data_IF_496802411344
#
_entry.id   IF_496802411344
#
_cell.length_a   1.000
_cell.length_b   1.000
_cell.length_c   1.000
_cell.angle_alpha   90.00
_cell.angle_beta   90.00
_cell.angle_gamma   90.00
#
_symmetry.space_group_name_H-M   'P 1'
#
loop_
_entity.id
_entity.type
_entity.pdbx_description
1 polymer ?
#
# COMPACT_ATOMS: atom_id res chain seq x y z
N UNK A 1 -7.94 13.35 22.21
CA UNK A 1 -8.42 12.00 21.52
C UNK A 1 -6.54 11.63 21.86
N UNK A 2 -6.37 10.39 22.16
CA UNK A 2 -4.78 9.73 22.01
C UNK A 2 -4.66 8.40 21.30
N UNK A 3 -4.12 8.36 20.15
CA UNK A 3 -4.03 7.15 19.50
C UNK A 3 -2.87 7.04 19.16
N UNK A 4 -2.80 5.47 19.28
CA UNK A 4 -1.28 4.67 19.50
C UNK A 4 -1.59 3.74 17.97
N UNK A 5 -0.53 4.28 17.34
CA UNK A 5 -0.76 3.40 16.06
C UNK A 5 0.72 2.83 15.55
N UNK A 6 0.94 1.73 15.14
CA UNK A 6 1.61 0.19 15.43
C UNK A 6 1.93 -0.26 13.65
N UNK A 7 3.39 0.14 13.49
CA UNK A 7 3.81 -0.34 12.23
C UNK A 7 4.80 -0.62 11.88
N UNK A 8 4.70 -1.29 10.91
CA UNK A 8 6.55 -1.94 10.43
C UNK A 8 6.71 -2.70 9.50
N UNK A 9 7.82 -3.19 8.88
CA UNK A 9 8.76 -4.13 8.01
C UNK A 9 8.63 -3.42 6.58
N UNK A 10 7.48 -2.68 6.24
CA UNK A 10 7.44 -2.11 4.62
C UNK A 10 6.71 -1.25 4.64
N UNK A 11 6.75 -0.28 3.34
CA UNK A 11 6.08 0.64 2.79
C UNK A 11 4.15 0.47 2.88
N UNK A 12 3.91 -1.54 2.52
CA UNK A 12 2.36 -1.46 2.26
C UNK A 12 2.15 -1.29 3.72
N UNK A 13 2.52 -1.29 5.48
CA UNK A 13 2.06 -1.25 6.63
C UNK A 13 2.19 0.36 7.02
N UNK A 14 3.26 0.87 6.71
CA UNK A 14 3.90 2.04 7.37
C UNK A 14 2.84 3.28 6.20
N UNK A 15 2.60 3.31 5.39
CA UNK A 15 1.68 4.48 4.18
C UNK A 15 0.28 4.57 4.65
N UNK A 16 -0.31 3.60 4.75
CA UNK A 16 -1.42 3.16 5.18
C UNK A 16 -1.65 3.94 6.73
N UNK A 17 -1.01 3.81 7.54
CA UNK A 17 -0.60 4.45 9.01
C UNK A 17 -0.67 5.56 9.42
N UNK A 18 0.50 6.39 8.32
CA UNK A 18 0.80 7.53 8.03
C UNK A 18 -1.03 8.16 7.75
N UNK A 19 -1.24 7.50 6.40
CA UNK A 19 -2.67 8.45 6.02
C UNK A 19 -3.43 8.33 7.12
N UNK A 20 -3.76 7.58 7.94
CA UNK A 20 -4.89 7.36 8.64
C UNK A 20 -4.22 8.45 9.93
N UNK A 21 -3.38 8.74 10.08
CA UNK A 21 -2.40 9.55 11.05
C UNK A 21 -2.91 10.73 10.68
N UNK A 22 -2.67 11.34 9.52
CA UNK A 22 -2.66 12.48 8.51
C UNK A 22 -4.16 13.09 9.14
N UNK A 23 -5.41 11.78 8.35
CA UNK A 23 -6.54 11.79 8.46
C UNK A 23 -6.65 12.47 9.84
N UNK A 24 -6.77 12.03 10.85
CA UNK A 24 -6.87 12.06 12.06
C UNK A 24 -6.35 13.33 12.87
N UNK A 25 -5.17 13.98 12.43
CA UNK A 25 -4.76 15.45 12.59
C UNK A 25 -5.66 15.92 12.11
N UNK A 26 -6.05 16.12 10.85
CA UNK A 26 -7.06 17.10 9.96
C UNK A 26 -8.08 16.95 10.66
N UNK A 27 -8.97 16.24 11.02
CA UNK A 27 -10.06 15.78 11.75
C UNK A 27 -10.45 16.41 13.10
N UNK A 28 -9.32 16.05 13.91
CA UNK A 28 -9.52 16.37 15.10
C UNK A 28 -8.28 17.20 15.57
N UNK A 29 -7.94 18.19 15.31
CA UNK A 29 -6.71 19.12 15.48
C UNK A 29 -5.78 18.75 16.88
N UNK A 30 -6.86 18.51 17.97
CA UNK A 30 -5.98 18.15 19.66
C UNK A 30 -5.84 17.07 19.81
N UNK A 31 -5.64 16.04 18.97
CA UNK A 31 -5.54 14.25 18.81
C UNK A 31 -3.85 14.35 19.07
N UNK A 32 -3.66 13.43 19.64
CA UNK A 32 -2.03 13.48 20.46
C UNK A 32 -2.07 12.06 19.66
N UNK A 33 -0.90 11.72 18.55
CA UNK A 33 -0.62 10.26 17.96
C UNK A 33 1.00 10.25 17.91
N UNK A 34 1.16 8.66 18.72
CA UNK A 34 2.28 7.70 19.04
C UNK A 34 2.25 6.94 17.88
N UNK A 35 3.45 6.58 17.40
CA UNK A 35 3.52 5.42 17.15
C UNK A 35 4.90 4.49 17.52
N UNK A 36 4.43 3.54 17.38
CA UNK A 36 4.93 2.24 17.41
C UNK A 36 5.81 1.75 16.46
N UNK A 37 7.04 0.95 16.62
CA UNK A 37 7.75 0.59 15.17
C UNK A 37 9.04 -0.15 15.81
N UNK A 38 9.63 -0.38 14.47
CA UNK A 38 11.19 -1.10 14.60
C UNK A 38 12.28 -0.15 14.62
N UNK A 39 13.22 -0.29 15.66
CA UNK A 39 14.12 0.22 15.66
C UNK A 39 15.10 0.34 14.63
N UNK A 40 14.76 -0.55 13.51
CA UNK A 40 16.41 -1.23 12.77
C UNK A 40 15.72 -1.01 11.31
N UNK A 41 14.41 -0.41 11.05
CA UNK A 41 13.80 -0.52 9.97
C UNK A 41 13.03 0.33 9.52
N UNK A 42 12.41 0.66 7.86
CA UNK A 42 12.22 1.64 7.64
C UNK A 42 11.49 2.73 8.18
N UNK A 43 10.43 2.36 8.90
CA UNK A 43 9.33 3.39 10.21
C UNK A 43 10.18 3.92 11.01
N UNK A 44 11.61 3.48 11.37
CA UNK A 44 12.06 4.80 12.26
C UNK A 44 12.66 5.80 11.76
N UNK A 45 12.99 5.66 10.04
CA UNK A 45 13.08 7.05 9.88
C UNK A 45 12.32 7.73 8.82
N UNK A 46 11.03 7.01 8.66
CA UNK A 46 10.20 7.87 7.48
C UNK A 46 9.08 8.35 8.44
N UNK A 47 8.70 7.44 10.04
CA UNK A 47 7.62 8.44 10.78
C UNK A 47 7.98 9.70 11.31
N UNK A 48 9.45 9.55 11.83
CA UNK A 48 10.14 10.61 12.52
C UNK A 48 9.96 11.99 11.20
N UNK A 49 10.45 11.42 10.29
CA UNK A 49 10.09 12.40 8.85
C UNK A 49 8.71 13.36 8.90
N UNK A 50 7.91 12.39 8.82
CA UNK A 50 6.81 13.10 8.94
C UNK A 50 6.25 13.86 10.21
N UNK A 51 6.79 14.13 11.21
CA UNK A 51 6.58 15.10 12.25
C UNK A 51 6.37 14.29 13.34
N UNK A 52 5.96 12.96 12.92
CA UNK A 52 5.28 11.83 14.23
C UNK A 52 5.83 11.39 15.39
N UNK A 53 5.44 11.64 16.60
CA UNK A 53 5.74 10.60 17.67
C UNK A 53 6.05 9.44 17.63
N UNK A 54 7.65 8.73 17.76
CA UNK A 54 7.97 7.52 17.56
C UNK A 54 8.64 7.13 18.71
N UNK A 55 7.79 5.93 18.92
CA UNK A 55 8.81 4.76 19.94
C UNK A 55 8.97 3.58 19.41
N UNK A 56 10.55 3.21 19.88
CA UNK A 56 10.87 1.62 19.09
C UNK A 56 11.31 0.91 19.81
N UNK A 57 10.70 -0.43 18.92
CA UNK A 57 10.98 -1.69 19.84
C UNK A 57 12.06 -2.54 19.34
N UNK A 58 12.54 -3.31 19.31
CA UNK A 58 13.36 -4.43 18.27
C UNK A 58 12.57 -5.84 18.18
N UNK A 59 11.87 -6.20 17.60
CA UNK A 59 11.66 -7.43 17.37
C UNK A 59 11.92 -7.99 15.64
N UNK A 60 12.16 -9.40 15.75
CA UNK A 60 12.27 -9.96 13.99
C UNK A 60 10.85 -11.09 13.72
N UNK A 61 11.18 -11.44 12.68
CA UNK A 61 10.37 -12.38 12.05
C UNK A 61 10.62 -13.98 12.56
N UNK A 62 9.59 -14.85 12.82
CA UNK A 62 9.51 -16.37 13.77
C UNK A 62 10.39 -16.99 11.87
N UNK A 63 11.08 -16.12 11.85
CA UNK A 63 12.10 -16.82 10.20
C UNK A 63 13.28 -17.59 10.39
N UNK A 64 13.95 -18.18 9.50
CA UNK A 64 15.11 -19.38 9.89
C UNK A 64 15.36 -20.58 11.06
N UNK A 65 16.53 -20.89 11.84
CA UNK A 65 17.00 -22.10 12.06
C UNK A 65 15.87 -21.61 13.61
N UNK A 66 15.96 -22.89 14.27
CA UNK A 66 15.36 -23.35 15.79
C UNK A 66 15.89 -22.37 16.90
N UNK A 67 16.86 -22.06 16.82
CA UNK A 67 17.42 -20.48 17.58
C UNK A 67 16.84 -18.97 17.02
N UNK A 68 17.04 -19.19 15.82
CA UNK A 68 16.85 -17.82 15.50
C UNK A 68 15.12 -17.77 15.63
N UNK A 69 14.20 -18.76 15.17
CA UNK A 69 12.92 -18.51 16.63
C UNK A 69 13.06 -18.07 17.53
N UNK A 70 14.02 -19.13 18.20
CA UNK A 70 13.83 -18.52 20.08
C UNK A 70 14.20 -17.77 20.44
N UNK A 71 15.20 -16.87 19.72
CA UNK A 71 15.83 -15.40 19.92
C UNK A 71 14.37 -14.69 19.61
N UNK A 72 13.46 -14.56 18.61
CA UNK A 72 12.55 -13.80 17.99
C UNK A 72 11.22 -14.17 18.91
N UNK A 73 10.75 -15.45 19.46
CA UNK A 73 9.63 -15.19 20.76
C UNK A 73 10.48 -14.42 22.05
N UNK A 74 12.06 -14.68 22.19
CA UNK A 74 12.66 -13.99 23.62
C UNK A 74 12.56 -11.98 23.06
N UNK A 75 12.97 -11.85 22.21
CA UNK A 75 12.51 -10.83 21.26
C UNK A 75 10.84 -10.33 21.65
N UNK A 76 10.08 -11.18 21.16
CA UNK A 76 8.50 -11.00 21.50
C UNK A 76 8.11 -10.31 22.75
N UNK A 77 8.14 -11.69 23.25
CA UNK A 77 7.57 -11.26 25.59
C UNK A 77 8.40 -9.80 25.86
N UNK A 78 9.76 -9.74 25.45
CA UNK A 78 10.62 -8.29 26.06
C UNK A 78 9.77 -7.02 25.16
N UNK A 79 9.97 -7.01 23.88
CA UNK A 79 8.82 -5.77 23.46
C UNK A 79 7.40 -5.69 23.88
N UNK A 80 6.82 -6.87 24.54
CA UNK A 80 5.57 -6.85 25.13
C UNK A 80 5.48 -5.45 25.94
N UNK A 81 6.73 -6.18 27.09
CA UNK A 81 7.18 -5.92 28.33
C UNK A 81 7.20 -4.13 27.74
N UNK A 82 8.29 -3.92 27.12
CA UNK A 82 8.51 -2.30 27.23
C UNK A 82 7.26 -1.79 26.30
N UNK A 83 6.57 -2.19 25.57
CA UNK A 83 5.02 -2.01 24.83
C UNK A 83 4.04 -1.36 25.70
N UNK A 84 4.11 -2.34 27.06
CA UNK A 84 3.35 -2.18 27.97
C UNK A 84 3.37 -0.88 28.90
N UNK A 85 4.70 -0.13 29.17
CA UNK A 85 5.40 0.46 29.29
C UNK A 85 5.00 1.88 28.87
N UNK A 86 5.12 1.70 27.26
CA UNK A 86 4.64 2.88 26.54
C UNK A 86 3.35 3.31 26.42
N UNK A 87 2.64 2.23 26.71
CA UNK A 87 1.08 2.42 26.37
C UNK A 87 0.92 2.65 27.85
N UNK A 88 1.21 2.78 29.11
CA UNK A 88 0.99 3.18 30.42
C UNK A 88 1.45 4.32 30.52
N UNK A 89 2.54 5.12 29.44
CA UNK A 89 3.02 6.32 29.99
C UNK A 89 2.38 7.78 29.01
N UNK A 90 1.43 6.78 27.54
CA UNK A 90 1.18 7.68 27.30
C UNK A 90 -0.69 7.64 26.62
N UNK A 91 -0.51 6.52 27.63
CA UNK A 91 -2.64 6.30 27.91
C UNK A 91 -3.25 6.60 26.69
N UNK A 92 -3.22 5.54 25.43
CA UNK A 92 -3.92 6.17 24.33
C UNK A 92 -5.09 5.49 24.79
N UNK A 93 -6.58 6.28 24.15
CA UNK A 93 -7.74 5.36 23.80
C UNK A 93 -7.96 4.37 23.19
N UNK A 94 -6.82 4.50 22.09
CA UNK A 94 -7.13 3.64 21.02
C UNK A 94 -5.59 2.77 20.72
N UNK A 95 -5.48 1.49 20.22
CA UNK A 95 -4.39 1.12 19.67
C UNK A 95 -4.67 0.41 18.79
N UNK A 96 -3.78 0.90 16.98
CA UNK A 96 -4.39 0.50 15.79
C UNK A 96 -3.11 -0.08 15.43
N UNK A 97 -3.23 -1.72 15.10
CA UNK A 97 -2.26 -2.16 14.37
C UNK A 97 -2.01 -2.69 13.01
N UNK A 98 -1.34 -2.07 12.39
CA UNK A 98 -1.26 -1.81 11.06
C UNK A 98 -0.50 -3.52 10.11
N UNK A 99 0.20 -4.15 11.15
CA UNK A 99 1.01 -5.41 10.60
C UNK A 99 2.72 -4.97 10.94
N UNK A 100 3.55 -5.83 10.53
CA UNK A 100 4.84 -6.42 10.89
C UNK A 100 4.80 -7.13 12.00
N UNK A 101 6.42 -7.68 12.38
CA UNK A 101 6.39 -7.77 13.45
C UNK A 101 6.56 -7.42 14.86
N UNK A 102 6.52 -6.33 14.70
CA UNK A 102 6.31 -5.51 15.93
C UNK A 102 5.02 -5.35 16.31
N UNK A 103 3.80 -5.36 15.50
CA UNK A 103 2.20 -5.29 15.65
C UNK A 103 2.20 -6.19 16.98
N UNK A 104 2.14 -7.34 16.56
CA UNK A 104 2.05 -8.49 17.57
C UNK A 104 2.23 -8.70 18.92
N UNK A 105 3.05 -8.21 19.46
CA UNK A 105 3.57 -7.87 21.06
C UNK A 105 3.14 -6.71 21.50
N UNK A 106 2.54 -5.28 20.69
CA UNK A 106 1.83 -4.73 21.45
C UNK A 106 0.48 -4.52 21.26
N UNK A 107 -0.18 -5.08 20.26
CA UNK A 107 -1.28 -5.59 20.08
C UNK A 107 -1.56 -6.61 21.78
N UNK A 108 -0.79 -7.67 22.08
CA UNK A 108 -1.01 -8.43 23.21
C UNK A 108 -0.80 -7.68 24.52
N UNK A 109 0.08 -6.54 24.17
CA UNK A 109 0.06 -5.57 25.88
C UNK A 109 -0.99 -4.58 26.08
N UNK A 110 -1.57 -4.04 24.53
CA UNK A 110 -2.90 -2.97 24.32
C UNK A 110 -3.99 -3.51 25.32
N UNK A 111 -4.57 -5.12 24.64
CA UNK A 111 -5.49 -6.01 24.92
C UNK A 111 -5.59 -6.37 26.29
N UNK A 112 -4.18 -6.70 27.01
CA UNK A 112 -3.79 -7.03 28.49
C UNK A 112 -3.83 -6.01 28.97
N UNK A 113 -4.29 -4.49 28.48
CA UNK A 113 -4.49 -3.63 29.61
C UNK A 113 -5.99 -2.94 29.66
N UNK A 114 -6.60 -3.60 28.92
CA UNK A 114 -8.15 -3.42 28.62
C UNK A 114 -7.81 -2.00 27.78
N UNK A 115 -7.15 -1.67 27.06
CA UNK A 115 -7.25 -0.61 25.69
C UNK A 115 -7.88 -1.04 24.78
N UNK A 116 -8.95 -0.21 24.05
CA UNK A 116 -9.80 -0.32 22.77
C UNK A 116 -8.59 -0.64 21.70
N UNK A 117 -8.51 -1.71 21.02
CA UNK A 117 -8.21 -2.33 19.90
C UNK A 117 -8.44 -2.25 18.66
N UNK A 118 -7.56 -2.16 18.00
CA UNK A 118 -8.38 -2.34 15.93
C UNK A 118 -6.75 -3.17 15.57
N UNK A 119 -6.77 -3.83 14.59
CA UNK A 119 -6.01 -4.14 13.41
C UNK A 119 -6.66 -3.84 12.07
N UNK A 120 -5.49 -3.55 11.15
CA UNK A 120 -5.68 -3.52 9.94
C UNK A 120 -4.95 -4.68 9.18
N UNK A 121 -6.06 -5.08 8.11
CA UNK A 121 -5.22 -6.14 6.99
C UNK A 121 -5.42 -5.88 5.43
N UNK A 122 -4.32 -4.81 5.24
CA UNK A 122 -4.54 -4.53 3.23
C UNK A 122 -4.07 -5.58 2.49
N UNK A 123 -4.01 -6.98 2.71
CA UNK A 123 -3.88 -7.73 1.49
C UNK A 123 -5.00 -8.62 2.02
N UNK A 124 -5.17 -9.70 0.62
CA UNK A 124 -6.00 -10.24 0.99
C UNK A 124 -5.77 -12.19 1.19
N UNK A 125 -4.29 -12.37 1.61
CA UNK A 125 -3.88 -13.21 2.35
C UNK A 125 -3.58 -12.24 3.53
N UNK A 126 -4.40 -13.03 4.75
CA UNK A 126 -3.81 -12.57 6.28
C UNK A 126 -2.34 -13.12 7.06
N UNK A 127 -2.25 -11.72 7.45
CA UNK A 127 -0.96 -11.86 7.68
C UNK A 127 -0.73 -12.05 8.96
N UNK A 128 0.46 -13.15 9.54
CA UNK A 128 0.37 -13.94 10.45
C UNK A 128 0.73 -13.18 12.10
N UNK A 129 1.32 -11.96 11.65
CA UNK A 129 1.05 -10.90 13.08
C UNK A 129 -0.65 -10.81 13.48
N UNK A 130 -1.35 -10.53 12.71
CA UNK A 130 -3.24 -10.15 13.13
C UNK A 130 -3.69 -11.31 13.22
N UNK A 131 -2.95 -12.94 12.52
CA UNK A 131 -3.77 -14.03 12.95
C UNK A 131 -3.37 -14.45 14.65
N UNK A 132 -1.93 -13.67 15.46
CA UNK A 132 -1.85 -14.25 16.39
C UNK A 132 -2.60 -13.28 17.25
N UNK A 133 -3.59 -12.06 16.65
CA UNK A 133 -4.28 -11.26 18.09
C UNK A 133 -5.93 -11.41 17.42
N UNK A 134 -5.90 -11.87 16.38
CA UNK A 134 -7.51 -11.91 16.05
C UNK A 134 -8.64 -11.70 16.94
N UNK A 135 -8.73 -12.87 17.39
CA UNK A 135 -9.69 -13.41 18.71
C UNK A 135 -9.88 -12.09 20.20
N UNK A 136 -8.26 -11.66 20.19
CA UNK A 136 -8.14 -10.90 21.50
C UNK A 136 -8.61 -9.19 20.99
N UNK A 137 -8.82 -8.42 19.43
CA UNK A 137 -8.65 -7.02 19.23
C UNK A 137 -10.38 -7.20 19.39
N UNK A 138 -10.88 -6.04 19.25
CA UNK A 138 -12.12 -5.62 19.51
C UNK A 138 -12.58 -5.13 17.47
N UNK A 139 -11.59 -4.79 17.34
CA UNK A 139 -12.47 -5.01 15.87
C UNK A 139 -11.28 -5.08 14.91
N UNK A 140 -11.84 -5.55 13.57
CA UNK A 140 -10.26 -6.25 12.28
C UNK A 140 -11.44 -4.90 10.99
N UNK A 141 -10.26 -4.22 10.61
CA UNK A 141 -10.54 -3.95 9.24
C UNK A 141 -9.85 -4.51 8.25
N UNK A 142 -10.59 -4.77 7.00
CA UNK A 142 -9.92 -5.69 5.78
C UNK A 142 -9.81 -4.82 4.46
N UNK A 143 -9.50 -5.69 3.70
CA UNK A 143 -9.05 -4.79 2.27
C UNK A 143 -10.07 -5.36 0.78
N UNK A 144 -10.25 -6.53 1.26
CA UNK A 144 -10.51 -7.84 0.54
C UNK A 144 -11.95 -8.93 1.32
N UNK A 145 -12.78 -9.20 1.11
CA UNK A 145 -13.90 -9.97 1.56
C UNK A 145 -13.23 -11.56 1.35
N UNK A 146 -12.07 -11.96 1.15
CA UNK A 146 -11.30 -13.13 1.16
C UNK A 146 -11.04 -13.27 2.67
N UNK A 147 -10.50 -12.36 3.35
CA UNK A 147 -10.22 -12.16 4.76
C UNK A 147 -11.48 -12.79 5.73
N UNK A 148 -11.98 -12.97 5.35
CA UNK A 148 -13.53 -13.35 6.65
C UNK A 148 -13.66 -15.01 6.67
N UNK A 149 -12.39 -15.59 5.28
CA UNK A 149 -12.20 -17.04 5.70
C UNK A 149 -11.46 -16.91 6.66
N UNK A 150 -10.80 -16.32 7.24
CA UNK A 150 -9.91 -16.82 8.34
C UNK A 150 -10.14 -15.88 9.66
N UNK A 151 -10.69 -14.33 9.63
CA UNK A 151 -10.65 -13.80 10.76
C UNK A 151 -11.80 -14.19 11.56
N UNK A 152 -12.60 -13.58 12.58
CA UNK A 152 -14.05 -13.88 13.05
C UNK A 152 -14.93 -12.65 12.64
N UNK A 153 -15.63 -13.61 11.72
CA UNK A 153 -17.19 -12.24 11.86
C UNK A 153 -17.70 -11.35 12.21
N UNK A 154 -17.50 -11.44 13.48
CA UNK A 154 -18.09 -10.83 14.23
C UNK A 154 -17.16 -9.12 14.35
N UNK A 155 -16.06 -9.42 13.97
CA UNK A 155 -14.87 -8.52 14.28
C UNK A 155 -14.88 -7.76 12.78
N UNK A 156 -15.20 -8.02 11.69
CA UNK A 156 -14.74 -7.80 10.28
C UNK A 156 -15.32 -6.78 9.57
N UNK A 157 -14.63 -5.58 9.77
CA UNK A 157 -14.90 -4.58 8.71
C UNK A 157 -14.49 -4.45 7.20
N UNK A 158 -15.20 -4.42 6.41
CA UNK A 158 -14.69 -4.09 4.92
C UNK A 158 -14.39 -2.68 4.27
N UNK A 159 -13.68 -1.77 5.39
CA UNK A 159 -13.39 -0.43 5.22
C UNK A 159 -12.17 -0.09 3.92
N UNK A 160 -11.16 -1.39 3.63
CA UNK A 160 -10.31 -0.67 2.34
C UNK A 160 -9.22 0.01 3.48
N UNK A 161 -8.52 0.37 2.72
CA UNK A 161 -7.11 1.03 3.05
C UNK A 161 -7.14 2.41 3.15
N UNK A 162 -6.62 2.89 4.14
CA UNK A 162 -6.57 4.92 4.31
C UNK A 162 -6.43 5.55 3.12
N UNK A 163 -4.96 4.68 2.65
CA UNK A 163 -4.18 5.41 0.83
C UNK A 163 -5.55 5.84 0.03
N UNK A 164 -6.53 5.08 0.36
CA UNK A 164 -7.38 5.38 -1.14
C UNK A 164 -8.19 6.49 -0.77
N UNK A 165 -8.50 7.43 0.61
CA UNK A 165 -8.95 8.30 0.60
C UNK A 165 -7.88 9.47 0.39
N UNK A 166 -6.70 9.33 0.52
CA UNK A 166 -5.88 10.23 0.23
C UNK A 166 -5.84 10.40 -1.36
N UNK A 167 -5.61 9.15 -2.00
CA UNK A 167 -5.23 9.31 -3.35
C UNK A 167 -6.89 9.69 -3.98
N UNK A 168 -7.92 9.83 -3.40
CA UNK A 168 -9.30 10.36 -3.80
C UNK A 168 -9.04 11.70 -3.45
N UNK A 169 -8.96 12.26 -2.65
CA UNK A 169 -8.89 13.55 -2.38
C UNK A 169 -7.65 14.58 -2.72
N UNK A 170 -6.69 13.50 -3.46
CA UNK A 170 -5.56 14.36 -4.15
C UNK A 170 -6.21 15.09 -5.13
N UNK A 171 -5.33 16.46 -5.35
CA UNK A 171 -5.64 17.63 -6.65
C UNK A 171 -4.14 17.60 -7.06
N UNK A 172 -3.98 17.74 -8.70
CA UNK A 172 -3.14 18.05 -9.25
C UNK A 172 -2.21 19.10 -9.06
N UNK A 173 -0.92 18.78 -9.00
CA UNK A 173 -0.04 19.87 -8.84
C UNK A 173 0.07 19.80 -10.29
N UNK A 174 -0.32 21.18 -10.59
CA UNK A 174 0.23 21.76 -11.81
C UNK A 174 1.63 21.93 -12.35
N UNK A 175 2.13 22.51 -11.73
CA UNK A 175 3.22 22.91 -11.78
C UNK A 175 4.55 21.87 -11.98
N UNK A 176 3.99 20.74 -10.62
CA UNK A 176 4.87 19.35 -11.09
C UNK A 176 4.42 18.30 -12.29
N UNK A 177 3.02 18.39 -12.62
CA UNK A 177 2.94 17.91 -13.81
C UNK A 177 3.39 18.27 -15.11
N UNK A 178 3.74 19.73 -14.81
CA UNK A 178 4.30 20.51 -16.01
C UNK A 178 6.12 20.32 -16.50
N UNK A 179 6.75 19.45 -15.00
CA UNK A 179 7.85 19.79 -15.03
C UNK A 179 8.61 18.32 -15.55
N UNK A 180 7.06 17.11 -15.84
CA UNK A 180 7.48 16.41 -16.43
C UNK A 180 7.32 15.94 -17.27
N UNK A 181 6.52 17.31 -18.30
CA UNK A 181 7.08 17.77 -19.88
C UNK A 181 6.02 16.85 -20.38
N UNK A 182 5.01 16.57 -19.83
CA UNK A 182 3.45 15.08 -20.35
C UNK A 182 2.88 16.16 -21.48
N UNK A 183 2.47 15.75 -22.67
CA UNK A 183 1.65 16.32 -23.68
C UNK A 183 0.07 16.15 -22.74
N UNK A 184 -0.36 17.27 -22.19
CA UNK A 184 -1.97 17.40 -21.52
C UNK A 184 -2.64 17.04 -22.27
N UNK A 185 -2.70 16.61 -23.75
CA UNK A 185 -3.75 16.11 -24.71
C UNK A 185 -3.57 14.61 -25.03
N UNK A 186 -2.79 13.97 -24.61
CA UNK A 186 -2.46 12.54 -24.85
C UNK A 186 -2.96 11.74 -23.67
N UNK A 187 -3.59 10.66 -23.72
CA UNK A 187 -3.94 9.63 -22.73
C UNK A 187 -2.15 9.11 -21.92
N UNK A 188 -2.06 9.59 -20.74
CA UNK A 188 -0.61 9.09 -20.12
C UNK A 188 -1.31 7.52 -18.78
N UNK A 189 -0.07 6.82 -19.58
CA UNK A 189 -0.31 5.89 -19.00
C UNK A 189 0.96 5.72 -18.17
N UNK A 190 1.02 5.72 -16.91
CA UNK A 190 1.87 5.74 -15.69
C UNK A 190 2.30 4.20 -15.46
N UNK A 191 3.62 4.12 -15.42
CA UNK A 191 4.52 2.03 -15.82
C UNK A 191 5.18 2.22 -14.64
N UNK A 192 5.10 1.74 -13.13
CA UNK A 192 5.83 1.63 -11.80
C UNK A 192 6.05 -0.09 -11.48
N UNK A 193 7.30 -0.21 -11.12
CA UNK A 193 7.24 -1.59 -10.99
C UNK A 193 7.96 -1.89 -9.65
N UNK A 194 7.58 -0.56 -8.70
CA UNK A 194 8.18 -0.59 -7.45
C UNK A 194 8.91 0.37 -7.14
N UNK A 195 9.74 0.82 -6.11
CA UNK A 195 9.99 1.84 -5.52
C UNK A 195 11.65 2.03 -5.85
N UNK A 196 11.87 1.12 -6.31
CA UNK A 196 13.57 0.69 -5.93
C UNK A 196 14.06 -0.14 -7.49
N UNK A 197 12.79 -0.53 -8.22
CA UNK A 197 13.01 -0.54 -9.34
C UNK A 197 13.48 -1.75 -10.06
N UNK A 198 13.72 -1.97 -10.99
CA UNK A 198 14.00 -3.82 -12.08
C UNK A 198 14.61 -3.95 -12.67
N UNK A 199 16.33 -3.38 -12.64
CA UNK A 199 16.91 -3.91 -13.72
C UNK A 199 16.13 -4.64 -15.28
N UNK A 200 15.91 -6.11 -14.78
CA UNK A 200 15.23 -6.98 -16.14
C UNK A 200 14.08 -6.20 -16.38
N UNK A 201 13.32 -5.56 -15.33
CA UNK A 201 12.05 -5.27 -16.09
C UNK A 201 12.55 -4.12 -17.13
N UNK A 202 13.37 -3.24 -16.15
CA UNK A 202 14.07 -1.84 -17.39
C UNK A 202 14.02 -2.40 -18.81
N UNK A 203 15.14 -3.27 -18.72
CA UNK A 203 15.37 -3.75 -20.39
C UNK A 203 14.43 -4.52 -21.22
N UNK A 204 12.92 -4.99 -20.41
CA UNK A 204 11.59 -5.40 -21.13
C UNK A 204 11.23 -4.57 -21.44
N UNK A 205 10.97 -3.36 -20.46
CA UNK A 205 10.15 -2.05 -21.13
C UNK A 205 11.00 -1.29 -22.18
N UNK A 206 11.84 -1.27 -22.45
CA UNK A 206 12.78 -0.72 -23.84
C UNK A 206 12.71 -1.36 -24.54
N UNK A 207 12.27 -2.90 -24.85
CA UNK A 207 11.90 -3.33 -25.90
C UNK A 207 10.34 -2.92 -26.35
N UNK A 208 9.52 -3.40 -25.17
CA UNK A 208 7.98 -3.48 -25.24
C UNK A 208 7.81 -2.04 -25.62
N UNK A 209 8.29 -0.97 -25.25
CA UNK A 209 7.51 0.20 -25.93
C UNK A 209 8.43 0.87 -26.83
N UNK A 210 9.01 0.31 -27.72
CA UNK A 210 9.64 0.62 -28.56
C UNK A 210 8.88 1.63 -29.72
N UNK A 211 7.97 0.57 -30.27
CA UNK A 211 7.13 0.52 -31.14
C UNK A 211 5.65 0.83 -30.86
N UNK A 212 5.00 1.62 -29.62
CA UNK A 212 4.33 1.95 -29.42
C UNK A 212 3.41 3.19 -30.03
N UNK A 213 1.50 2.82 -30.25
CA UNK A 213 0.94 3.79 -30.75
C UNK A 213 1.57 5.38 -30.22
N UNK A 214 1.33 6.37 -30.83
CA UNK A 214 1.62 7.73 -30.56
C UNK A 214 0.34 8.44 -30.07
N UNK A 215 -0.83 7.48 -29.91
CA UNK A 215 -1.50 8.54 -29.60
C UNK A 215 -2.20 8.68 -27.84
N UNK A 216 -0.64 7.36 -27.17
CA UNK A 216 -0.31 6.92 -25.64
C UNK A 216 0.76 8.02 -25.63
N UNK A 217 0.69 8.36 -24.23
CA UNK A 217 1.88 8.60 -23.81
C UNK A 217 2.43 8.14 -22.88
N UNK A 218 3.74 7.83 -21.88
CA UNK A 218 4.43 6.92 -20.70
C UNK A 218 4.75 7.79 -20.04
N UNK A 219 4.74 7.85 -19.06
CA UNK A 219 5.83 8.57 -17.89
C UNK A 219 6.16 6.97 -16.95
N UNK A 220 7.53 6.84 -17.59
CA UNK A 220 8.10 5.38 -16.44
C UNK A 220 9.09 5.65 -15.26
N UNK A 221 8.66 5.10 -14.32
CA UNK A 221 9.67 5.22 -13.30
C UNK A 221 10.59 3.96 -12.95
N UNK A 222 11.70 4.54 -13.78
CA UNK A 222 12.70 3.60 -13.66
C UNK A 222 12.90 2.96 -12.22
N UNK A 223 13.06 3.95 -11.01
CA UNK A 223 13.60 3.69 -9.55
C UNK A 223 15.14 4.20 -9.53
N UNK A 224 15.01 4.77 -8.35
CA UNK A 224 16.34 5.64 -7.75
C UNK A 224 17.42 4.93 -7.84
N UNK A 225 17.46 3.33 -8.14
CA UNK A 225 19.04 2.51 -7.93
C UNK A 225 19.13 2.62 -9.60
N UNK A 226 18.73 2.85 -10.39
CA UNK A 226 18.64 2.35 -11.90
C UNK A 226 18.70 3.85 -12.71
N UNK A 227 19.34 4.95 -12.39
CA UNK A 227 19.55 6.27 -12.61
C UNK A 227 20.32 5.79 -13.97
N UNK A 228 20.53 5.29 -14.10
CA UNK A 228 21.77 4.83 -16.10
C UNK A 228 20.44 4.40 -16.69
N UNK A 229 19.42 4.46 -16.46
CA UNK A 229 18.34 4.37 -17.53
C UNK A 229 17.27 5.41 -17.14
N UNK A 230 17.68 6.53 -16.47
CA UNK A 230 17.05 7.75 -17.08
C UNK A 230 16.88 8.23 -19.08
N UNK A 231 17.75 7.64 -19.17
CA UNK A 231 18.28 8.26 -21.02
C UNK A 231 17.56 7.27 -21.83
N UNK A 232 17.22 6.11 -21.35
CA UNK A 232 16.45 4.65 -21.97
C UNK A 232 15.79 4.84 -24.01
N UNK A 233 15.30 5.92 -23.26
CA UNK A 233 14.20 6.44 -24.34
C UNK A 233 14.57 7.84 -24.92
N UNK A 234 15.71 8.59 -24.75
CA UNK A 234 15.60 9.70 -25.65
C UNK A 234 15.23 9.95 -26.62
N UNK A 235 15.34 9.68 -27.98
CA UNK A 235 15.23 9.54 -29.14
C UNK A 235 13.19 9.17 -29.51
N UNK A 236 12.41 9.03 -27.92
CA UNK A 236 11.53 9.12 -28.12
C UNK A 236 10.40 10.00 -27.41
N UNK A 237 9.52 10.89 -28.29
CA UNK A 237 8.59 11.53 -27.80
C UNK A 237 7.87 11.39 -26.60
N UNK A 238 7.39 10.79 -26.64
CA UNK A 238 5.96 10.25 -26.50
C UNK A 238 6.25 9.16 -25.10
N UNK A 239 7.83 9.15 -24.65
CA UNK A 239 7.97 8.27 -23.09
C UNK A 239 8.80 8.90 -22.66
N UNK A 240 8.51 9.80 -21.43
CA UNK A 240 9.09 10.26 -20.07
C UNK A 240 9.48 9.14 -19.42
N UNK A 241 11.09 9.48 -19.03
CA UNK A 241 11.67 8.43 -17.95
C UNK A 241 12.10 9.89 -16.50
N UNK A 242 11.59 8.95 -15.54
CA UNK A 242 11.96 9.50 -14.42
C UNK A 242 12.25 8.58 -13.11
N UNK A 243 13.26 8.57 -12.55
CA UNK A 243 13.68 7.83 -11.00
C UNK A 243 12.48 7.68 -9.92
N UNK A 244 11.82 9.02 -9.76
CA UNK A 244 10.92 8.93 -8.74
C UNK A 244 9.94 10.28 -9.25
N UNK A 245 8.22 9.02 -9.08
CA UNK A 245 6.87 9.89 -9.07
C UNK A 245 6.50 10.23 -7.59
N UNK A 246 5.76 11.69 -7.73
CA UNK A 246 4.64 11.73 -6.10
C UNK A 246 3.70 11.62 -7.32
N UNK A 247 2.90 10.04 -7.00
CA UNK A 247 1.88 9.91 -7.72
C UNK A 247 0.45 10.68 -7.04
N UNK A 248 0.41 11.11 -6.19
CA UNK A 248 -0.54 11.94 -5.79
C UNK A 248 -0.86 13.02 -6.29
N UNK A 249 0.32 13.25 -6.82
CA UNK A 249 0.58 15.29 -7.49
C UNK A 249 -0.17 14.39 -8.77
N UNK A 250 -0.52 13.61 -9.46
CA UNK A 250 -0.90 13.21 -10.55
C UNK A 250 -1.49 12.34 -11.30
N UNK A 251 -2.12 11.74 -9.90
CA UNK A 251 -3.43 10.85 -10.37
C UNK A 251 -4.26 11.36 -11.19
N UNK A 252 -5.07 13.07 -10.65
CA UNK A 252 -5.78 13.03 -11.79
C UNK A 252 -5.66 13.61 -13.25
N UNK A 253 -5.00 13.50 -13.80
CA UNK A 253 -4.06 13.33 -15.05
C UNK A 253 -3.75 11.96 -15.59
N UNK A 254 -3.81 10.79 -14.59
CA UNK A 254 -3.28 9.12 -15.17
C UNK A 254 -4.48 8.58 -15.60
N UNK A 255 -4.50 8.18 -16.99
CA UNK A 255 -5.81 7.56 -17.51
C UNK A 255 -5.31 6.06 -17.32
N UNK A 256 -4.02 5.58 -17.44
CA UNK A 256 -4.13 4.08 -16.88
C UNK A 256 -2.64 3.87 -16.36
N UNK A 257 -2.62 2.61 -15.48
CA UNK A 257 -1.46 2.14 -14.69
C UNK A 257 -0.98 0.71 -15.02
N UNK A 258 0.33 0.90 -15.29
CA UNK A 258 1.34 -0.62 -15.33
C UNK A 258 1.83 -0.84 -13.89
N UNK A 259 1.95 -1.70 -13.10
CA UNK A 259 2.19 -1.83 -12.22
C UNK A 259 2.32 -3.02 -11.42
N UNK A 260 2.93 -2.68 -10.31
CA UNK A 260 3.39 -4.33 -9.12
C UNK A 260 2.00 -4.14 -8.60
N UNK A 261 1.70 -5.17 -8.01
CA UNK A 261 0.21 -5.68 -7.21
C UNK A 261 0.20 -5.50 -5.91
N UNK A 262 0.96 -4.26 -5.67
CA UNK A 262 1.06 -4.01 -4.09
C UNK A 262 -0.45 -3.32 -3.37
N UNK A 263 -0.86 -3.74 -2.31
CA UNK A 263 -1.95 -3.68 -1.55
C UNK A 263 -2.38 -2.23 -1.41
N UNK A 264 -1.27 -1.04 -1.27
CA UNK A 264 -1.54 0.31 -1.23
C UNK A 264 -2.31 1.23 -2.70
N UNK A 265 -1.10 0.28 -3.84
CA UNK A 265 -1.68 1.11 -5.14
C UNK A 265 -2.64 0.45 -5.30
N UNK A 266 -3.17 -1.07 -5.29
CA UNK A 266 -4.63 -1.27 -5.05
C UNK A 266 -5.54 -0.59 -5.12
N UNK A 267 -5.66 -0.44 -3.48
CA UNK A 267 -6.36 0.30 -2.89
C UNK A 267 -6.37 2.34 -3.65
N UNK A 268 -5.55 2.64 -4.36
CA UNK A 268 -5.05 3.68 -4.86
C UNK A 268 -5.73 3.82 -6.01
N UNK A 269 -5.68 2.68 -7.23
CA UNK A 269 -6.29 2.64 -8.43
C UNK A 269 -7.63 2.70 -8.32
N UNK A 270 -8.12 1.17 -7.36
CA UNK A 270 -9.80 1.20 -7.18
C UNK A 270 -10.06 2.48 -6.62
N UNK A 271 -9.79 3.17 -5.78
CA UNK A 271 -10.66 4.37 -5.12
C UNK A 271 -10.66 5.23 -6.37
N UNK A 272 -9.71 5.70 -7.26
CA UNK A 272 -9.84 6.10 -8.18
C UNK A 272 -10.47 5.61 -9.72
N UNK A 273 -10.80 4.64 -9.86
CA UNK A 273 -11.28 3.76 -11.13
C UNK A 273 -10.14 3.65 -12.22
N UNK A 274 -8.64 3.35 -11.92
CA UNK A 274 -7.43 3.52 -12.81
C UNK A 274 -7.54 2.12 -13.98
N UNK A 275 -7.98 2.45 -14.80
CA UNK A 275 -7.02 1.04 -15.68
C UNK A 275 -6.74 0.48 -15.30
N UNK A 276 -5.92 -1.14 -15.32
CA UNK A 276 -4.27 -1.00 -14.71
C UNK A 276 -4.47 -2.24 -15.24
N UNK A 277 -2.93 -2.99 -15.39
CA UNK A 277 -1.88 -4.21 -15.90
C UNK A 277 -1.24 -4.10 -14.64
N UNK A 278 -1.79 -5.22 -14.09
CA UNK A 278 -0.81 -5.84 -12.77
C UNK A 278 -0.25 -6.74 -13.29
N UNK A 279 1.51 -6.31 -12.82
CA UNK A 279 2.81 -7.54 -12.69
C UNK A 279 2.97 -7.56 -11.84
N UNK A 280 2.55 -8.45 -10.92
CA UNK A 280 2.55 -8.95 -9.33
C UNK A 280 3.89 -9.59 -9.22
N UNK A 281 4.79 -9.06 -8.03
CA UNK A 281 5.98 -9.39 -7.95
C UNK A 281 6.07 -10.93 -7.55
N UNK A 282 7.15 -11.98 -7.72
CA UNK A 282 6.77 -12.98 -7.52
C UNK A 282 8.23 -13.29 -6.51
N UNK A 283 8.79 -11.96 -5.88
CA UNK A 283 9.85 -12.04 -5.18
C UNK A 283 9.20 -12.11 -3.05
N UNK A 284 7.94 -11.60 -3.21
CA UNK A 284 7.01 -11.15 -2.04
C UNK A 284 6.69 -12.06 -1.17
N UNK A 285 6.77 -12.61 0.21
CA UNK A 285 6.07 -13.55 0.94
C UNK A 285 4.95 -13.92 0.21
N UNK A 286 5.08 -15.36 0.64
CA UNK A 286 3.50 -16.32 0.37
C UNK A 286 2.98 -15.79 -1.17
N UNK A 287 3.65 -15.15 -2.23
CA UNK A 287 3.04 -14.59 -3.34
C UNK A 287 1.84 -13.46 -3.45
N UNK A 288 1.94 -12.74 -2.11
CA UNK A 288 1.27 -11.89 -2.27
C UNK A 288 0.68 -11.37 -3.30
N UNK A 289 1.40 -10.65 -3.44
CA UNK A 289 1.12 -9.52 -4.87
C UNK A 289 0.51 -10.70 -5.83
N UNK A 290 -0.11 -11.54 -6.35
CA UNK A 290 -0.22 -12.55 -7.07
C UNK A 290 -2.07 -12.63 -6.48
N UNK A 291 -2.49 -12.70 -5.88
CA UNK A 291 -3.40 -13.04 -4.90
C UNK A 291 -3.87 -11.63 -4.72
N UNK A 292 -3.54 -10.67 -4.61
CA UNK A 292 -3.93 -9.20 -4.54
C UNK A 292 -5.04 -8.86 -6.06
N UNK A 293 -3.51 -9.05 -6.92
CA UNK A 293 -4.04 -8.55 -8.22
C UNK A 293 -5.13 -10.08 -8.49
N UNK A 294 -5.43 -11.11 -8.28
CA UNK A 294 -6.53 -12.08 -8.66
C UNK A 294 -7.78 -11.62 -7.99
N UNK A 295 -7.48 -10.86 -6.77
CA UNK A 295 -9.33 -9.96 -6.79
C UNK A 295 -9.22 -9.05 -7.10
N UNK A 296 -9.02 -8.30 -8.45
CA UNK A 296 -9.21 -7.45 -8.95
C UNK A 296 -9.80 -7.98 -10.36
N UNK A 297 -8.83 -9.05 -10.77
CA UNK A 297 -8.86 -9.62 -12.09
C UNK A 297 -10.19 -10.92 -12.26
N UNK A 298 -10.65 -11.33 -11.38
CA UNK A 298 -11.70 -12.37 -11.15
C UNK A 298 -13.09 -11.68 -11.06
N UNK A 299 -12.54 -10.05 -11.31
CA UNK A 299 -13.82 -9.28 -10.84
C UNK A 299 -13.73 -8.28 -12.26
N UNK A 300 -13.30 -8.80 -13.62
CA UNK A 300 -12.66 -7.78 -14.50
C UNK A 300 -12.49 -6.14 -14.03
N UNK A 301 -11.63 -6.14 -12.97
CA UNK A 301 -11.16 -4.59 -12.65
C UNK A 301 -9.70 -4.40 -12.73
N UNK A 302 -9.12 -5.39 -13.64
CA UNK A 302 -7.89 -4.95 -13.74
C UNK A 302 -7.35 -6.12 -14.47
N UNK A 303 -6.54 -5.93 -15.70
CA UNK A 303 -5.57 -6.79 -16.35
C UNK A 303 -4.31 -7.86 -15.47
N UNK A 304 -3.71 -8.82 -15.63
CA UNK A 304 -2.38 -9.06 -15.37
C UNK A 304 -1.36 -9.98 -16.10
N UNK A 305 -0.63 -9.32 -16.10
CA UNK A 305 0.42 -10.67 -16.54
C UNK A 305 1.67 -11.25 -15.44
N UNK A 306 1.78 -12.38 -15.40
CA UNK A 306 2.52 -12.75 -14.48
C UNK A 306 4.11 -13.00 -14.43
N UNK A 307 4.57 -12.20 -13.78
CA UNK A 307 6.21 -11.97 -13.95
C UNK A 307 7.18 -13.05 -15.22
N UNK A 308 6.61 -14.12 -15.08
CA UNK A 308 7.19 -15.36 -15.97
C UNK A 308 7.07 -14.96 -17.11
N UNK A 309 5.52 -14.53 -17.52
CA UNK A 309 4.77 -14.39 -19.24
C UNK A 309 5.09 -12.95 -19.32
N UNK A 310 5.75 -12.60 -18.73
CA UNK A 310 6.49 -10.83 -19.19
C UNK A 310 7.37 -10.63 -20.34
N UNK A 311 6.49 -10.39 -21.37
CA UNK A 311 7.61 -10.24 -22.52
C UNK A 311 7.00 -9.37 -22.93
N UNK A 312 7.72 -8.27 -24.59
CA UNK A 312 7.46 -7.50 -24.75
C UNK A 312 6.36 -7.18 -26.05
N UNK A 313 6.16 -9.04 -26.61
CA UNK A 313 4.81 -8.96 -27.33
C UNK A 313 3.57 -9.17 -26.18
N UNK A 314 3.91 -9.86 -25.19
CA UNK A 314 2.46 -9.80 -23.89
C UNK A 314 2.15 -8.78 -23.93
N UNK A 315 3.52 -7.97 -23.08
CA UNK A 315 3.14 -6.19 -22.63
C UNK A 315 2.30 -5.54 -23.70
N UNK A 316 2.59 -5.41 -24.80
CA UNK A 316 2.48 -4.71 -26.07
C UNK A 316 0.75 -5.25 -26.59
N UNK A 317 0.60 -6.40 -26.38
CA UNK A 317 -0.87 -6.84 -26.75
C UNK A 317 -1.92 -6.32 -25.75
N UNK A 318 -1.54 -6.73 -24.65
CA UNK A 318 -2.31 -5.95 -22.85
C UNK A 318 -2.12 -4.06 -23.07
N UNK A 319 -1.70 -3.85 -23.62
CA UNK A 319 -1.52 -2.24 -23.55
C UNK A 319 -2.56 -2.09 -24.54
N UNK A 320 -2.47 -2.47 -26.10
CA UNK A 320 -3.32 -2.38 -26.99
C UNK A 320 -5.03 -3.04 -26.79
N UNK A 321 -4.81 -4.09 -26.14
CA UNK A 321 -6.19 -4.68 -25.62
C UNK A 321 -7.07 -3.64 -24.99
N UNK A 322 -6.21 -3.15 -23.63
CA UNK A 322 -6.61 -2.42 -22.42
C UNK A 322 -6.45 -0.67 -22.87
N UNK A 323 -5.49 0.06 -23.67
CA UNK A 323 -5.98 1.17 -23.95
C UNK A 323 -5.90 1.84 -24.76
N UNK A 324 -5.95 1.40 -25.95
CA UNK A 324 -6.38 1.60 -26.79
C UNK A 324 -7.43 0.94 -27.18
N UNK A 325 -8.24 0.39 -26.77
CA UNK A 325 -9.83 0.12 -26.33
C UNK A 325 -10.72 0.62 -25.24
N UNK A 326 -11.51 2.25 -26.12
CA UNK A 326 -12.32 3.04 -24.82
C UNK A 326 -13.64 2.13 -24.15
N UNK A 327 -13.67 0.88 -24.60
CA UNK A 327 -15.13 0.23 -23.81
C UNK A 327 -14.34 -0.55 -22.73
N UNK A 328 -13.38 -1.27 -23.68
CA UNK A 328 -12.76 -1.85 -22.53
C UNK A 328 -12.04 -1.25 -20.93
N UNK A 329 -11.41 -0.10 -21.45
CA UNK A 329 -11.17 0.88 -20.61
C UNK A 329 -12.42 1.55 -19.64
N UNK A 330 -13.15 1.37 -20.20
CA UNK A 330 -14.30 2.39 -19.13
C UNK A 330 -15.07 1.21 -18.51
N UNK A 331 -15.04 -0.11 -19.15
CA UNK A 331 -15.43 -1.37 -18.06
C UNK A 331 -15.00 -1.38 -16.92
N UNK A 332 -13.47 -1.67 -17.03
CA UNK A 332 -12.41 -1.96 -16.06
C UNK A 332 -12.20 -0.67 -14.89
N UNK A 333 -12.40 0.23 -15.71
CA UNK A 333 -12.12 1.32 -14.44
C UNK A 333 -13.58 1.38 -14.34
N UNK A 334 -14.57 1.08 -14.40
CA UNK A 334 -15.94 1.09 -13.48
C UNK A 334 -16.08 -0.13 -12.41
N UNK A 335 -15.63 -1.70 -12.69
CA UNK A 335 -15.49 -2.33 -11.66
C UNK A 335 -14.39 -2.28 -10.95
N UNK A 336 -12.93 -1.49 -11.43
CA UNK A 336 -12.35 -0.87 -10.82
C UNK A 336 -13.17 -0.34 -9.54
N UNK A 337 -13.72 0.46 -9.37
CA UNK A 337 -14.31 1.98 -8.72
C UNK A 337 -15.51 1.25 -8.21
N UNK A 338 -16.20 0.27 -8.36
CA UNK A 338 -16.85 -0.89 -7.58
C UNK A 338 -16.51 -1.67 -6.38
N UNK A 339 -15.33 -1.92 -6.81
CA UNK A 339 -14.17 -2.70 -5.62
C UNK A 339 -13.65 -1.55 -4.63
N UNK A 340 -13.21 -0.30 -5.04
CA UNK A 340 -12.77 1.00 -4.24
C UNK A 340 -13.48 1.43 -2.90
N UNK A 341 -12.74 1.93 -2.02
CA UNK A 341 -13.09 2.09 -0.67
C UNK A 341 -12.72 3.68 -0.22
N UNK A 342 -12.97 4.59 -1.35
CA UNK A 342 -12.30 6.17 -1.21
C UNK A 342 -12.27 6.55 0.11
N UNK A 343 -13.75 5.94 0.71
CA UNK A 343 -14.35 6.40 1.78
C UNK A 343 -13.54 6.26 3.34
N UNK A 344 -12.66 5.18 3.46
CA UNK A 344 -11.31 4.31 4.14
C UNK A 344 -11.06 5.06 5.37
N UNK A 345 -10.37 6.05 5.25
CA UNK A 345 -10.23 6.38 6.64
C UNK A 345 -11.05 6.95 7.24
N UNK A 346 -12.17 7.74 6.58
CA UNK A 346 -13.34 8.08 7.34
C UNK A 346 -13.47 6.88 8.01
N UNK A 347 -14.36 6.27 7.77
CA UNK A 347 -15.04 5.16 8.08
C UNK A 347 -14.07 4.16 9.19
N UNK A 348 -13.10 4.25 9.16
CA UNK A 348 -12.03 3.91 10.12
C UNK A 348 -11.79 4.67 11.03
N UNK A 349 -11.83 5.98 11.34
CA UNK A 349 -11.98 7.16 12.19
C UNK A 349 -13.33 6.94 12.79
N UNK A 350 -14.30 6.42 12.20
CA UNK A 350 -16.02 6.54 13.04
C UNK A 350 -15.73 5.51 13.69
N UNK A 351 -15.26 3.89 13.12
CA UNK A 351 -15.35 3.28 14.16
C UNK A 351 -14.41 3.31 14.89
N UNK A 352 -13.45 3.54 15.29
CA UNK A 352 -12.50 4.25 15.89
C UNK A 352 -13.41 4.45 17.11
N UNK A 353 -13.92 5.84 17.15
CA UNK A 353 -15.60 6.24 18.03
C UNK A 353 -15.85 5.38 18.65
N UNK A 354 -16.41 4.53 17.49
CA UNK A 354 -17.73 3.99 18.15
C UNK A 354 -17.20 2.58 19.15
N UNK A 355 -15.64 2.40 19.27
CA UNK A 355 -15.06 1.07 19.94
C UNK A 355 -14.56 1.69 21.50
N UNK A 356 -14.19 3.27 21.26
CA UNK A 356 -13.69 3.98 22.70
C UNK A 356 -14.87 4.19 23.36
N UNK A 357 -16.24 3.94 23.51
CA UNK A 357 -17.15 3.86 24.34
C UNK A 357 -17.35 2.77 25.19
#
# INVERSE_FOLDING_TARGET
>A
MKICLVTGGTGGHIYPAIALADKFTHLLPNCEILFIGNDDRMEAKVIPAHGYRFQSLHTSGLVGNVFQKGRAVGQMFSARKKAKKYLRDFQPDIVIGFGGYVSAPVMMASTSLGIPTMIHEQNSIVGKSNQLVMHKVDAIVTCYEKCSEVFPKDKIHLLGNPRATIAKEAKLDEAYYASLQLDPNKKTILIMMGSLGSSSVNELMKSALKDMDSSLQFLYVCGRNNASDLHMFDDKKDIHVVDYVDTLKIYPKVDGLICRAGATTIAELTALGIPSILVPSPYVANNLQYYNAMQLVQKNAAHMIEEKDLNAENLQREIQGLFLNDKEMEEVSKQARLLGKPNAAYDMISLCESIIK
#
